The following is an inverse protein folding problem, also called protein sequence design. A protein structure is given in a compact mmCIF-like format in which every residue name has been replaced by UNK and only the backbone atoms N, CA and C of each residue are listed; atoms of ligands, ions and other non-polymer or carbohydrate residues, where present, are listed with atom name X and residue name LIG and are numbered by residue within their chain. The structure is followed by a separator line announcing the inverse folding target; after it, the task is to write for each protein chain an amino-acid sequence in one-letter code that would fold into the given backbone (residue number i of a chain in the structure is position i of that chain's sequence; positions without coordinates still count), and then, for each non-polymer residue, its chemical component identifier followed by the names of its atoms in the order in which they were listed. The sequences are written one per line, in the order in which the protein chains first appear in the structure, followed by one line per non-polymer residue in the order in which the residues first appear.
data_IF_560391453196
#
_entry.id   IF_560391453196
#
_cell.length_a   1.000
_cell.length_b   1.000
_cell.length_c   1.000
_cell.angle_alpha   90.00
_cell.angle_beta   90.00
_cell.angle_gamma   90.00
#
_symmetry.space_group_name_H-M   'P 1'
#
loop_
_entity.id
_entity.type
_entity.pdbx_description
1 polymer ?
#
# COMPACT_ATOMS: atom_id res chain seq x y z
N UNK A 1 67.36 -26.96 12.12
CA UNK A 1 66.33 -26.21 11.78
C UNK A 1 64.99 -26.94 12.38
N UNK A 2 64.48 -26.71 13.29
CA UNK A 2 62.88 -26.00 13.96
C UNK A 2 62.41 -26.31 13.02
N UNK A 3 61.22 -27.01 13.29
CA UNK A 3 60.49 -27.06 14.86
C UNK A 3 59.25 -27.86 15.25
N UNK A 4 58.91 -27.67 16.26
CA UNK A 4 57.73 -28.44 16.86
C UNK A 4 56.63 -27.38 17.01
N UNK A 5 55.65 -28.95 17.19
CA UNK A 5 54.33 -28.53 17.93
C UNK A 5 53.14 -28.23 16.74
N UNK A 6 51.91 -28.85 16.70
CA UNK A 6 50.85 -28.93 17.76
C UNK A 6 49.59 -29.83 16.69
N UNK A 7 49.23 -30.82 17.80
CA UNK A 7 47.97 -31.21 17.73
C UNK A 7 46.87 -30.64 17.77
N UNK A 8 45.18 -30.46 16.90
CA UNK A 8 44.43 -29.80 17.13
C UNK A 8 43.63 -30.24 16.05
N UNK A 9 42.25 -30.87 16.45
CA UNK A 9 41.13 -30.92 16.15
C UNK A 9 40.50 -30.35 14.40
N UNK A 10 39.90 -31.51 13.92
CA UNK A 10 39.06 -31.21 12.97
C UNK A 10 37.58 -30.46 13.53
N UNK A 11 37.95 -29.16 12.89
CA UNK A 11 36.78 -28.01 13.21
C UNK A 11 36.24 -28.50 11.82
N UNK A 12 35.13 -28.92 11.48
CA UNK A 12 34.28 -28.77 10.50
C UNK A 12 33.73 -27.42 10.08
N UNK A 13 34.39 -26.78 9.57
CA UNK A 13 33.83 -24.96 8.93
C UNK A 13 32.68 -25.64 8.24
N UNK A 14 31.02 -25.54 8.65
CA UNK A 14 30.52 -25.16 7.51
C UNK A 14 30.30 -24.05 6.79
N UNK A 15 30.93 -23.72 5.83
CA UNK A 15 31.06 -22.24 5.19
C UNK A 15 29.55 -22.58 4.57
N UNK A 16 28.46 -21.73 5.20
CA UNK A 16 27.57 -21.25 4.96
C UNK A 16 27.24 -20.30 4.43
N UNK A 17 27.69 -20.12 2.86
CA UNK A 17 27.86 -19.29 2.16
C UNK A 17 26.60 -18.71 1.37
N UNK A 18 26.47 -17.41 2.68
CA UNK A 18 25.64 -16.58 1.95
C UNK A 18 25.98 -15.51 1.34
N UNK A 19 25.13 -15.87 0.02
CA UNK A 19 25.39 -15.25 -0.88
C UNK A 19 24.91 -13.42 -0.48
N UNK A 20 26.19 -12.53 -0.65
CA UNK A 20 25.53 -11.11 -0.60
C UNK A 20 24.59 -10.49 -1.47
N UNK A 21 23.84 -11.09 -2.33
CA UNK A 21 23.26 -10.82 -3.60
C UNK A 21 21.45 -10.21 -3.59
N UNK A 22 20.97 -10.39 -1.91
CA UNK A 22 20.05 -9.93 -2.18
C UNK A 22 19.15 -9.04 -0.04
N UNK A 23 20.31 -8.31 -0.55
CA UNK A 23 20.19 -6.98 0.65
C UNK A 23 18.42 -6.57 0.48
N UNK A 24 17.60 -6.96 0.72
CA UNK A 24 16.38 -6.49 0.69
C UNK A 24 15.36 -6.95 2.32
N UNK A 25 14.52 -6.53 3.05
CA UNK A 25 13.90 -7.07 4.08
C UNK A 25 13.61 -8.58 3.55
N UNK A 26 14.03 -9.32 4.06
CA UNK A 26 13.41 -11.12 3.69
C UNK A 26 12.29 -11.15 4.10
N UNK A 27 11.26 -10.54 3.22
CA UNK A 27 9.94 -11.36 3.36
C UNK A 27 9.68 -12.27 3.68
N UNK A 28 10.03 -13.15 4.93
CA UNK A 28 9.58 -14.27 5.47
C UNK A 28 8.36 -14.90 5.43
N UNK A 29 7.65 -14.22 4.84
CA UNK A 29 5.77 -14.65 4.55
C UNK A 29 5.57 -14.79 3.18
N UNK A 30 6.58 -15.04 2.53
CA UNK A 30 6.39 -14.95 1.67
C UNK A 30 5.30 -15.99 0.60
N UNK A 31 5.24 -17.40 1.30
CA UNK A 31 4.55 -17.99 1.27
C UNK A 31 2.69 -17.46 1.63
N UNK A 32 2.73 -16.51 2.09
CA UNK A 32 1.54 -16.19 2.57
C UNK A 32 0.87 -14.87 1.32
N UNK A 33 1.66 -14.58 -0.03
CA UNK A 33 1.25 -14.41 -1.16
C UNK A 33 1.39 -15.26 -1.82
N UNK A 34 0.33 -15.94 -1.63
CA UNK A 34 -0.27 -16.95 -2.60
C UNK A 34 -0.47 -16.92 -4.21
N UNK A 35 0.91 -16.62 -4.62
CA UNK A 35 1.13 -15.57 -6.60
C UNK A 35 0.62 -17.92 -7.26
N UNK A 36 0.58 -18.91 -6.68
CA UNK A 36 0.71 -20.27 -7.57
C UNK A 36 0.28 -21.11 -6.53
N UNK A 37 -1.59 -20.80 -5.90
CA UNK A 37 -2.13 -21.57 -5.50
C UNK A 37 -3.61 -21.29 -6.08
N UNK A 38 -4.38 -22.37 -6.32
CA UNK A 38 -5.79 -22.02 -6.96
C UNK A 38 -6.84 -22.53 -5.77
N UNK A 39 -6.98 -21.20 -4.85
CA UNK A 39 -8.10 -21.12 -3.75
C UNK A 39 -9.67 -21.07 -4.19
N UNK A 40 -10.68 -21.90 -3.53
CA UNK A 40 -12.10 -21.76 -4.74
C UNK A 40 -12.59 -20.15 -4.11
N UNK A 41 -11.87 -19.81 -2.98
CA UNK A 41 -12.46 -18.92 -2.84
C UNK A 41 -11.84 -17.46 -2.92
N UNK A 42 -10.65 -17.24 -3.48
CA UNK A 42 -9.94 -16.19 -4.00
C UNK A 42 -10.91 -15.43 -5.34
N UNK A 43 -11.48 -14.43 -5.62
CA UNK A 43 -11.98 -14.06 -6.25
C UNK A 43 -11.65 -13.89 -7.93
N UNK A 44 -12.72 -14.81 -8.67
CA UNK A 44 -12.07 -14.84 -10.01
C UNK A 44 -11.07 -14.73 -10.43
N UNK A 45 -10.17 -14.44 -11.40
CA UNK A 45 -9.20 -13.77 -12.24
C UNK A 45 -10.55 -12.83 -13.12
N UNK A 46 -10.07 -11.43 -13.06
CA UNK A 46 -10.41 -10.55 -13.64
C UNK A 46 -12.23 -10.33 -13.88
N UNK A 47 -12.71 -9.87 -12.29
CA UNK A 47 -13.41 -9.22 -11.84
C UNK A 47 -12.58 -7.45 -12.01
N UNK A 48 -12.96 -6.59 -12.51
CA UNK A 48 -13.12 -5.23 -12.72
C UNK A 48 -14.37 -4.56 -12.40
N UNK A 49 -14.09 -3.45 -11.62
CA UNK A 49 -14.69 -2.37 -11.35
C UNK A 49 -14.49 -0.80 -11.81
N UNK A 50 -15.51 0.10 -12.25
CA UNK A 50 -15.24 1.23 -12.10
C UNK A 50 -15.86 2.13 -11.68
N UNK A 51 -15.02 3.60 -11.02
CA UNK A 51 -15.49 4.20 -10.35
C UNK A 51 -15.24 5.83 -11.07
N UNK A 52 -16.03 5.93 -11.99
CA UNK A 52 -16.28 7.06 -13.18
C UNK A 52 -14.96 7.88 -13.12
N UNK A 53 -14.66 8.82 -12.84
CA UNK A 53 -12.54 9.42 -13.60
C UNK A 53 -12.04 9.58 -12.38
N UNK A 54 -12.08 8.09 -11.16
CA UNK A 54 -11.44 7.32 -10.48
C UNK A 54 -10.57 5.98 -11.03
N UNK A 55 -11.18 6.11 -12.03
CA UNK A 55 -10.84 4.98 -13.68
C UNK A 55 -11.56 4.03 -12.38
N UNK A 56 -10.89 2.41 -12.98
CA UNK A 56 -11.37 0.98 -12.77
C UNK A 56 -9.88 0.54 -11.87
N UNK A 57 -11.05 -0.69 -10.88
CA UNK A 57 -10.07 -1.26 -10.18
C UNK A 57 -10.16 -2.75 -10.68
N UNK A 58 -8.98 -3.41 -11.04
CA UNK A 58 -9.29 -4.77 -10.78
C UNK A 58 -8.67 -5.32 -9.80
N UNK A 59 -9.04 -6.15 -9.51
CA UNK A 59 -9.12 -7.26 -8.32
C UNK A 59 -8.54 -8.52 -8.57
N UNK A 60 -6.96 -8.27 -8.09
CA UNK A 60 -6.18 -9.15 -8.83
C UNK A 60 -5.49 -10.10 -7.37
N UNK A 61 -4.57 -11.10 -7.85
CA UNK A 61 -4.32 -11.67 -6.80
C UNK A 61 -2.90 -10.97 -5.63
N UNK A 62 -2.41 -9.78 -6.39
CA UNK A 62 -1.69 -8.97 -5.60
C UNK A 62 -2.46 -7.87 -4.56
N UNK A 63 -3.74 -7.74 -4.48
CA UNK A 63 -4.62 -7.41 -3.94
C UNK A 63 -5.44 -8.36 -2.58
N UNK A 64 -4.88 -9.15 -2.65
CA UNK A 64 -5.06 -10.05 -1.64
C UNK A 64 -3.38 -10.66 -0.86
N UNK A 65 -3.68 -11.09 0.52
CA UNK A 65 -2.81 -11.37 1.38
C UNK A 65 -3.15 -12.54 2.41
N UNK A 66 -2.84 -13.73 2.67
CA UNK A 66 -3.44 -14.86 3.29
C UNK A 66 -3.86 -14.65 4.56
N UNK A 67 -2.85 -13.69 5.47
CA UNK A 67 -2.76 -13.61 6.86
C UNK A 67 -2.86 -11.72 6.70
N UNK A 68 -2.66 -10.66 6.65
CA UNK A 68 -2.80 -9.28 6.83
C UNK A 68 -4.34 -8.86 6.03
N UNK A 69 -4.47 -9.67 4.61
CA UNK A 69 -5.88 -9.13 3.97
C UNK A 69 -6.73 -10.56 3.34
N UNK A 70 -7.23 -11.51 4.39
CA UNK A 70 -7.87 -12.26 3.83
C UNK A 70 -9.12 -12.51 2.81
N UNK A 71 -9.68 -10.34 2.61
CA UNK A 71 -10.76 -10.84 1.67
C UNK A 71 -10.38 -9.69 0.85
N UNK A 72 -10.56 -10.36 -0.47
CA UNK A 72 -10.69 -9.52 -1.32
C UNK A 72 -11.52 -8.61 -2.20
N UNK A 73 -12.16 -7.81 -1.37
CA UNK A 73 -13.40 -7.47 -1.72
C UNK A 73 -13.64 -5.92 -2.42
N UNK A 74 -14.16 -5.41 -3.17
CA UNK A 74 -14.56 -3.99 -4.06
C UNK A 74 -14.83 -3.19 -3.14
N UNK A 75 -13.79 -1.68 -2.95
CA UNK A 75 -14.10 -0.82 -2.67
C UNK A 75 -15.71 -0.95 -2.50
N UNK A 76 -16.49 0.18 -1.81
CA UNK A 76 -18.02 0.77 -1.51
C UNK A 76 -17.93 1.94 -3.09
N UNK A 77 -19.11 1.48 -3.51
CA UNK A 77 -19.26 2.58 -4.20
C UNK A 77 -18.88 3.95 -3.83
N UNK A 78 -18.51 5.09 -4.39
CA UNK A 78 -18.62 6.43 -4.29
C UNK A 78 -19.73 7.34 -3.73
N UNK A 79 -20.62 6.78 -3.87
CA UNK A 79 -22.49 7.23 -2.87
C UNK A 79 -22.46 6.72 -1.75
N UNK A 80 -21.56 6.15 -1.45
CA UNK A 80 -21.64 4.78 -0.29
C UNK A 80 -20.54 5.64 0.88
N UNK A 81 -19.00 5.71 0.17
CA UNK A 81 -18.47 6.56 1.34
C UNK A 81 -18.46 7.69 1.08
N UNK A 82 -19.09 8.60 0.20
CA UNK A 82 -19.89 10.06 0.20
C UNK A 82 -18.22 10.73 0.81
N UNK A 83 -17.05 10.61 -0.11
CA UNK A 83 -16.07 11.59 0.61
C UNK A 83 -16.27 13.41 0.15
N UNK A 84 -16.11 13.37 1.09
CA UNK A 84 -16.20 15.15 1.31
C UNK A 84 -14.86 15.66 1.30
N UNK A 85 -14.80 16.81 0.35
CA UNK A 85 -13.58 18.19 0.56
C UNK A 85 -13.79 19.05 1.15
N UNK A 86 -13.59 19.08 2.62
CA UNK A 86 -13.96 20.30 3.43
C UNK A 86 -12.47 21.50 3.44
N UNK A 87 -13.25 22.93 2.51
CA UNK A 87 -11.77 23.70 3.00
C UNK A 87 -11.94 24.45 4.34
N UNK A 88 -11.01 24.50 5.37
CA UNK A 88 -10.92 25.64 5.89
C UNK A 88 -9.53 26.13 5.66
N UNK A 89 -9.91 27.65 6.02
CA UNK A 89 -8.75 28.60 5.30
C UNK A 89 -8.74 29.51 7.14
N UNK A 90 -8.12 30.90 6.43
CA UNK A 90 -8.24 31.87 7.84
C UNK A 90 -9.16 32.76 7.41
N UNK A 91 -9.54 32.65 6.32
CA UNK A 91 -10.52 33.45 6.30
C UNK A 91 -12.22 32.94 6.47
N UNK A 92 -12.30 31.59 7.04
CA UNK A 92 -13.46 30.52 7.41
C UNK A 92 -12.78 29.34 8.33
N UNK A 93 -12.56 29.91 9.03
CA UNK A 93 -11.88 28.91 10.38
C UNK A 93 -12.76 27.77 10.68
N UNK A 94 -13.98 28.83 11.33
CA UNK A 94 -15.54 27.90 11.75
C UNK A 94 -16.14 27.31 10.55
N UNK A 95 -16.38 27.77 9.62
CA UNK A 95 -17.42 27.20 8.76
C UNK A 95 -16.88 26.74 6.92
N UNK A 96 -16.31 25.42 7.25
CA UNK A 96 -15.42 24.59 5.65
C UNK A 96 -16.59 25.28 4.66
N UNK A 97 -16.00 25.08 3.61
CA UNK A 97 -16.23 25.41 1.89
C UNK A 97 -16.41 23.95 1.50
N UNK A 98 -17.47 23.34 0.74
CA UNK A 98 -17.33 22.19 0.37
C UNK A 98 -17.00 22.25 -0.73
N UNK A 99 -15.79 21.74 -1.43
CA UNK A 99 -14.92 21.36 -2.56
C UNK A 99 -15.92 20.48 -3.07
N UNK A 100 -15.59 19.93 -4.59
CA UNK A 100 -16.46 19.07 -5.42
C UNK A 100 -15.12 19.25 -6.43
N UNK A 101 -14.36 18.08 -6.45
CA UNK A 101 -13.08 17.72 -7.30
C UNK A 101 -13.73 17.65 -9.07
N UNK A 102 -15.03 17.46 -8.91
CA UNK A 102 -15.74 17.26 -10.50
C UNK A 102 -16.22 18.81 -10.50
N UNK A 103 -16.86 19.95 -9.90
CA UNK A 103 -16.92 20.86 -9.92
C UNK A 103 -15.95 22.25 -10.03
N UNK A 104 -15.28 22.58 -10.91
CA UNK A 104 -14.11 23.83 -10.75
C UNK A 104 -14.51 24.95 -10.33
N UNK A 105 -15.81 25.27 -10.47
CA UNK A 105 -16.57 26.69 -9.88
C UNK A 105 -16.37 26.48 -8.35
N UNK A 106 -16.67 25.60 -7.70
CA UNK A 106 -16.23 25.40 -6.04
C UNK A 106 -15.04 25.56 -5.20
N UNK A 107 -14.09 25.10 -6.00
CA UNK A 107 -12.45 25.63 -5.95
C UNK A 107 -12.66 27.23 -6.03
N UNK A 108 -12.45 27.82 -7.16
CA UNK A 108 -12.64 28.87 -7.44
C UNK A 108 -13.65 29.60 -7.36
N UNK A 109 -14.92 29.59 -6.18
CA UNK A 109 -15.05 30.31 -5.70
C UNK A 109 -14.88 30.82 -3.86
N UNK A 110 -14.23 29.76 -3.54
CA UNK A 110 -13.67 29.58 -2.50
C UNK A 110 -12.74 29.94 -1.99
N UNK A 111 -12.32 30.11 -0.35
CA UNK A 111 -11.15 31.19 -0.11
C UNK A 111 -9.45 30.48 -0.29
N UNK A 112 -9.88 29.12 -1.22
CA UNK A 112 -8.66 28.70 -1.68
C UNK A 112 -7.39 29.79 -2.39
N UNK A 113 -6.46 29.40 -1.37
CA UNK A 113 -4.97 30.53 -2.11
C UNK A 113 -3.95 29.32 -2.62
N UNK A 114 -3.72 29.62 -3.86
CA UNK A 114 -2.65 28.37 -4.77
C UNK A 114 -1.50 29.10 -4.34
N UNK A 115 -1.12 30.13 -3.70
CA UNK A 115 0.24 30.63 -3.21
C UNK A 115 0.85 30.34 -2.05
N UNK A 116 -0.38 29.58 -1.24
CA UNK A 116 -0.26 29.04 0.04
C UNK A 116 0.02 27.63 -0.14
N UNK A 117 0.94 26.84 0.89
CA UNK A 117 0.89 25.51 1.56
C UNK A 117 -0.78 24.97 1.97
N UNK A 118 -1.03 23.99 1.27
CA UNK A 118 -2.32 23.05 1.15
C UNK A 118 -1.63 21.69 2.03
N UNK A 119 -2.72 21.72 2.97
CA UNK A 119 -2.74 20.47 3.95
C UNK A 119 -3.47 19.76 3.98
N UNK A 120 -3.84 18.61 3.99
CA UNK A 120 -5.00 17.89 3.75
C UNK A 120 -4.57 16.88 5.59
N UNK A 121 -5.85 16.88 6.12
CA UNK A 121 -6.33 16.18 7.13
C UNK A 121 -7.32 15.46 6.96
N UNK A 122 -6.60 13.73 6.92
CA UNK A 122 -8.23 12.51 6.54
C UNK A 122 -7.79 11.76 7.81
N UNK A 123 -8.83 11.42 8.54
CA UNK A 123 -9.30 10.82 9.49
C UNK A 123 -9.26 9.25 9.33
N UNK A 124 -9.25 8.09 9.98
CA UNK A 124 -9.30 7.03 10.08
C UNK A 124 -10.41 6.01 10.43
#
# INVERSE_FOLDING_TARGET
MLGFVASSLLAISIICSVDPGAAGPLDALSWARMDNINLPWLPYENMTRCYGELGCLNITKEWYHLIFRPFNVFPLPRSVINTRFILYTERNPTDGQLLQAEVKETLVKSHFNADWPTKFIIHG
#
